data_IF_759571584424
#
_entry.id   IF_759571584424
#
_cell.length_a   1.000
_cell.length_b   1.000
_cell.length_c   1.000
_cell.angle_alpha   90.00
_cell.angle_beta   90.00
_cell.angle_gamma   90.00
#
_symmetry.space_group_name_H-M   'P 1'
#
loop_
_entity.id
_entity.type
_entity.pdbx_description
1 polymer ?
#
# COMPACT_ATOMS: atom_id res chain seq x y z
N UNK A 1 8.63 -28.67 -14.43
CA UNK A 1 7.41 -29.57 -14.71
C UNK A 1 6.56 -28.53 -13.02
N UNK A 2 5.63 -27.89 -14.13
CA UNK A 2 4.87 -26.77 -13.07
C UNK A 2 3.43 -28.08 -12.52
N UNK A 3 3.43 -27.92 -11.31
CA UNK A 3 2.07 -28.80 -10.74
C UNK A 3 1.12 -27.26 -11.17
N UNK A 4 0.11 -27.48 -11.62
CA UNK A 4 -1.20 -26.71 -11.44
C UNK A 4 -1.69 -27.01 -10.26
N UNK A 5 -1.37 -26.47 -9.37
CA UNK A 5 -2.17 -26.34 -8.04
C UNK A 5 -3.69 -26.32 -8.04
N UNK A 6 -4.78 -27.01 -7.39
CA UNK A 6 -5.65 -27.11 -7.96
C UNK A 6 -6.96 -26.27 -7.89
N UNK A 7 -6.37 -25.01 -7.64
CA UNK A 7 -7.12 -23.99 -7.04
C UNK A 7 -7.61 -23.23 -8.97
N UNK A 8 -6.51 -23.51 -9.93
CA UNK A 8 -6.67 -22.90 -11.11
C UNK A 8 -7.78 -23.01 -12.28
N UNK A 9 -9.02 -23.41 -11.83
CA UNK A 9 -9.91 -23.52 -12.44
C UNK A 9 -11.23 -22.52 -11.82
N UNK A 10 -10.64 -21.01 -12.49
CA UNK A 10 -11.64 -19.99 -12.18
C UNK A 10 -13.10 -20.41 -13.43
N UNK A 11 -13.98 -20.66 -12.43
CA UNK A 11 -15.21 -20.89 -13.19
C UNK A 11 -15.58 -20.03 -14.33
N UNK A 12 -16.19 -20.43 -15.62
CA UNK A 12 -16.44 -19.76 -16.52
C UNK A 12 -18.63 -19.44 -15.69
N UNK A 13 -18.14 -18.11 -16.01
CA UNK A 13 -19.21 -17.30 -15.58
C UNK A 13 -20.61 -18.20 -16.78
N UNK A 14 -21.66 -18.43 -16.46
CA UNK A 14 -23.00 -19.04 -16.83
C UNK A 14 -23.27 -17.38 -17.75
N UNK A 15 -23.98 -17.69 -18.53
CA UNK A 15 -24.62 -16.97 -20.27
C UNK A 15 -25.51 -16.88 -19.44
N UNK A 16 -26.54 -17.85 -18.21
CA UNK A 16 -28.13 -17.54 -17.80
C UNK A 16 -27.97 -17.81 -16.46
N UNK A 17 -28.73 -17.09 -15.81
CA UNK A 17 -28.99 -17.11 -14.73
C UNK A 17 -30.24 -17.29 -14.14
N UNK A 18 -30.53 -17.93 -12.92
CA UNK A 18 -32.16 -18.14 -12.78
C UNK A 18 -32.52 -17.45 -11.06
N UNK A 19 -31.92 -16.79 -11.41
CA UNK A 19 -31.74 -15.84 -9.94
C UNK A 19 -30.36 -14.51 -10.05
N UNK A 20 -31.23 -13.67 -9.06
CA UNK A 20 -29.98 -12.41 -8.98
C UNK A 20 -29.04 -12.75 -7.82
N UNK A 21 -29.12 -13.61 -7.18
CA UNK A 21 -28.03 -14.09 -6.82
C UNK A 21 -27.21 -15.03 -6.92
N UNK A 22 -27.60 -15.72 -7.97
CA UNK A 22 -26.92 -16.73 -8.40
C UNK A 22 -26.09 -15.92 -9.87
N UNK A 23 -26.62 -14.57 -10.61
CA UNK A 23 -26.04 -13.79 -11.01
C UNK A 23 -24.78 -13.59 -10.28
N UNK A 24 -24.90 -12.91 -8.61
CA UNK A 24 -23.68 -12.34 -8.30
C UNK A 24 -22.78 -12.78 -7.37
N UNK A 25 -22.97 -13.78 -7.15
CA UNK A 25 -22.33 -14.90 -6.71
C UNK A 25 -21.44 -15.52 -7.85
N UNK A 26 -21.69 -15.84 -9.13
CA UNK A 26 -20.83 -16.11 -9.94
C UNK A 26 -19.50 -15.27 -10.24
N UNK A 27 -20.13 -14.12 -10.12
CA UNK A 27 -18.11 -13.21 -10.69
C UNK A 27 -17.38 -13.19 -9.06
N UNK A 28 -17.50 -14.04 -7.84
CA UNK A 28 -16.74 -13.82 -6.82
C UNK A 28 -15.39 -14.20 -7.18
N UNK A 29 -15.11 -15.40 -7.91
CA UNK A 29 -14.32 -15.87 -7.78
C UNK A 29 -13.48 -15.18 -9.19
N UNK A 30 -13.78 -14.75 -10.44
CA UNK A 30 -13.57 -13.97 -11.33
C UNK A 30 -12.97 -12.45 -11.25
N UNK A 31 -13.43 -12.22 -10.00
CA UNK A 31 -13.35 -11.47 -9.85
C UNK A 31 -11.77 -11.20 -8.98
N UNK A 32 -12.04 -12.14 -8.01
CA UNK A 32 -10.57 -12.22 -7.43
C UNK A 32 -9.48 -12.52 -8.18
N UNK A 33 -9.84 -13.16 -8.67
CA UNK A 33 -8.76 -13.34 -10.18
C UNK A 33 -7.95 -12.69 -10.94
N UNK A 34 -9.10 -11.64 -11.20
CA UNK A 34 -8.99 -10.38 -11.86
C UNK A 34 -8.12 -9.05 -11.34
N UNK A 35 -8.67 -9.06 -9.80
CA UNK A 35 -7.63 -8.35 -8.98
C UNK A 35 -6.39 -8.85 -8.67
N UNK A 36 -6.47 -10.52 -8.47
CA UNK A 36 -4.97 -11.10 -8.21
C UNK A 36 -4.43 -10.86 -9.33
N UNK A 37 -4.42 -11.20 -10.28
CA UNK A 37 -3.70 -11.02 -11.40
C UNK A 37 -2.73 -9.25 -12.19
N UNK A 38 -4.20 -8.20 -11.41
CA UNK A 38 -3.92 -6.67 -11.97
C UNK A 38 -3.01 -6.56 -10.51
N UNK A 39 -2.99 -7.25 -9.50
CA UNK A 39 -2.11 -6.38 -8.40
C UNK A 39 -0.62 -7.74 -8.63
N UNK A 40 -0.60 -8.64 -9.01
CA UNK A 40 0.69 -9.38 -9.45
C UNK A 40 1.28 -9.34 -10.48
N UNK A 41 0.34 -8.33 -11.77
CA UNK A 41 1.28 -7.62 -12.22
C UNK A 41 2.05 -5.80 -12.34
N UNK A 42 1.57 -5.49 -10.83
CA UNK A 42 1.82 -4.22 -10.15
C UNK A 42 3.45 -5.25 -9.07
N UNK A 43 3.27 -6.38 -9.08
CA UNK A 43 4.42 -6.82 -8.16
C UNK A 43 5.64 -7.15 -8.68
N UNK A 44 5.31 -7.32 -10.63
CA UNK A 44 6.40 -7.70 -11.64
C UNK A 44 7.88 -6.57 -11.59
N UNK A 45 6.85 -4.90 -11.33
CA UNK A 45 7.84 -3.81 -11.48
C UNK A 45 8.00 -2.89 -10.23
N UNK A 46 8.05 -3.70 -9.27
CA UNK A 46 8.24 -3.23 -7.91
C UNK A 46 9.51 -2.37 -7.63
N UNK A 47 10.53 -2.82 -7.71
CA UNK A 47 11.94 -2.71 -7.88
C UNK A 47 11.74 -1.58 -8.41
N UNK A 48 11.14 -0.55 -9.45
CA UNK A 48 11.01 0.68 -10.19
C UNK A 48 9.51 1.59 -9.60
N UNK A 49 9.26 1.50 -8.32
CA UNK A 49 7.76 2.18 -8.26
C UNK A 49 8.11 2.92 -6.97
N UNK A 50 7.87 4.34 -7.07
CA UNK A 50 8.21 5.17 -6.15
C UNK A 50 8.28 5.24 -4.94
N UNK A 51 8.90 5.64 -4.17
CA UNK A 51 8.87 5.12 -2.61
C UNK A 51 8.95 6.51 -2.05
N UNK A 52 8.74 6.05 -0.50
CA UNK A 52 8.59 7.04 0.36
C UNK A 52 8.87 6.97 1.82
N UNK A 53 9.89 7.38 2.60
CA UNK A 53 9.83 6.91 3.93
C UNK A 53 9.19 6.69 4.93
N UNK A 54 8.44 6.31 5.79
CA UNK A 54 8.00 6.29 6.86
C UNK A 54 8.81 6.96 7.66
N UNK A 55 8.55 7.79 8.41
CA UNK A 55 8.91 8.58 9.77
C UNK A 55 8.47 7.67 11.40
N UNK A 56 7.45 7.50 10.96
CA UNK A 56 6.66 6.69 12.28
C UNK A 56 5.24 6.04 12.15
N UNK A 57 4.93 5.50 12.73
CA UNK A 57 3.35 4.85 12.65
C UNK A 57 2.98 4.80 14.17
N UNK A 58 1.81 4.50 14.28
CA UNK A 58 0.77 4.54 15.48
C UNK A 58 -0.78 3.77 15.51
N UNK A 59 -0.72 3.67 16.30
CA UNK A 59 -1.82 3.02 16.44
C UNK A 59 -2.96 3.75 16.81
N UNK A 60 -4.35 3.21 15.89
CA UNK A 60 -5.34 4.11 15.94
C UNK A 60 -6.02 3.65 17.99
N UNK A 61 -5.76 5.27 18.85
CA UNK A 61 -5.81 4.76 20.36
C UNK A 61 -7.22 4.49 20.28
N UNK A 62 -8.05 4.31 19.44
CA UNK A 62 -9.64 4.18 19.91
C UNK A 62 -9.95 3.11 19.27
N UNK A 63 -9.47 2.38 18.74
CA UNK A 63 -10.04 0.49 18.41
C UNK A 63 -9.66 0.18 19.57
N UNK A 64 -10.62 -0.85 20.33
CA UNK A 64 -10.45 -1.65 21.43
C UNK A 64 -9.81 -3.04 20.52
N UNK A 65 -9.08 -3.35 21.25
CA UNK A 65 -8.09 -4.74 21.39
C UNK A 65 -8.87 -5.79 20.35
N UNK A 66 -9.57 -5.60 19.36
CA UNK A 66 -10.21 -6.56 18.56
C UNK A 66 -10.06 -6.41 17.38
N UNK A 67 -9.60 -6.70 15.96
CA UNK A 67 -9.32 -7.12 14.60
C UNK A 67 -8.80 -5.99 13.58
N UNK A 68 -9.04 -4.56 14.30
CA UNK A 68 -8.81 -3.68 13.42
C UNK A 68 -7.61 -3.24 13.08
N UNK A 69 -7.21 -3.15 12.32
CA UNK A 69 -5.22 -3.07 12.04
C UNK A 69 -5.44 -1.75 11.35
N UNK A 70 -6.06 -0.79 11.90
CA UNK A 70 -5.74 0.36 11.48
C UNK A 70 -4.50 1.18 12.13
N UNK A 71 -3.85 1.70 10.87
CA UNK A 71 -2.46 2.94 11.82
C UNK A 71 -2.61 3.84 11.43
N UNK A 72 -1.70 5.10 12.04
CA UNK A 72 -1.46 6.56 11.21
C UNK A 72 -0.18 6.15 11.63
N UNK A 73 0.19 6.23 9.81
CA UNK A 73 1.90 6.45 9.06
C UNK A 73 1.97 7.71 9.19
N UNK A 74 3.00 8.58 9.70
CA UNK A 74 3.41 9.71 9.14
C UNK A 74 4.70 9.45 8.23
N UNK A 75 4.74 10.09 7.39
CA UNK A 75 5.78 9.90 6.54
C UNK A 75 7.17 10.95 6.29
N UNK A 76 7.92 10.92 5.96
CA UNK A 76 8.92 11.76 5.76
C UNK A 76 8.93 13.28 5.05
N UNK A 77 9.31 14.47 5.16
CA UNK A 77 9.43 15.77 4.68
C UNK A 77 9.93 15.38 3.27
N UNK A 78 9.62 15.90 2.44
CA UNK A 78 10.55 16.03 1.13
C UNK A 78 11.00 17.13 1.36
N UNK A 79 12.41 16.66 1.29
CA UNK A 79 13.95 17.76 1.20
C UNK A 79 13.89 18.14 -0.01
N UNK A 80 13.57 19.14 -0.50
CA UNK A 80 13.46 20.22 -1.85
C UNK A 80 14.77 20.14 -2.97
N UNK A 81 15.51 19.68 -2.32
CA UNK A 81 17.21 19.87 -2.63
C UNK A 81 18.04 18.65 -2.70
N UNK A 82 17.57 17.46 -2.28
CA UNK A 82 18.89 16.40 -2.23
C UNK A 82 18.03 15.22 -3.15
N UNK A 83 16.87 14.95 -3.62
CA UNK A 83 15.89 13.89 -4.39
C UNK A 83 15.72 14.39 -5.73
N UNK A 84 16.77 13.53 -6.60
CA UNK A 84 16.68 13.65 -8.20
C UNK A 84 15.61 12.64 -8.42
N UNK A 85 14.71 11.85 -8.18
CA UNK A 85 13.94 11.33 -8.18
C UNK A 85 12.72 11.38 -7.65
N UNK A 86 11.40 10.73 -8.60
CA UNK A 86 10.18 10.59 -8.01
C UNK A 86 10.01 10.23 -7.03
N UNK A 87 9.25 11.09 -5.68
CA UNK A 87 8.96 10.48 -4.80
C UNK A 87 7.23 10.35 -4.45
N UNK A 88 6.91 9.12 -3.67
CA UNK A 88 6.01 8.61 -3.80
C UNK A 88 4.92 9.80 -2.93
N UNK A 89 3.51 10.17 -3.56
CA UNK A 89 3.08 10.60 -2.42
C UNK A 89 1.60 10.00 -2.25
N UNK A 90 0.80 9.57 -1.35
CA UNK A 90 -0.05 8.49 -1.27
C UNK A 90 -1.17 9.10 -1.47
N UNK A 91 -1.99 8.35 -2.41
CA UNK A 91 -3.54 8.46 -2.59
C UNK A 91 -4.68 7.86 -1.48
N UNK A 92 -5.88 8.34 -1.54
CA UNK A 92 -6.47 7.48 -1.05
C UNK A 92 -7.15 6.13 -1.80
N UNK A 93 -7.28 5.05 -1.16
CA UNK A 93 -7.23 3.76 -1.92
C UNK A 93 -5.89 3.23 -3.14
N UNK A 94 -5.01 3.84 -2.35
CA UNK A 94 -3.53 3.14 -2.75
C UNK A 94 -3.12 1.35 -2.11
N UNK A 95 -2.58 0.83 -2.31
CA UNK A 95 -2.32 -0.54 -2.04
C UNK A 95 -0.74 -0.34 -2.13
N UNK A 96 -0.09 -0.46 -1.18
CA UNK A 96 1.12 -0.22 -0.98
C UNK A 96 1.94 -1.74 -0.21
N UNK A 97 3.01 -1.36 -0.86
CA UNK A 97 3.84 -2.49 0.01
C UNK A 97 4.73 -2.03 1.16
N UNK A 98 4.70 -1.97 2.47
CA UNK A 98 5.75 -1.44 3.57
C UNK A 98 6.69 -2.70 3.72
N UNK A 99 8.09 -2.16 3.77
CA UNK A 99 9.00 -2.50 3.23
C UNK A 99 10.13 -1.95 4.33
N UNK A 100 10.98 -2.91 4.76
CA UNK A 100 12.40 -2.72 5.97
C UNK A 100 13.25 -1.75 4.94
N UNK A 101 13.93 -2.65 4.02
CA UNK A 101 14.52 -1.58 3.00
C UNK A 101 13.80 -1.48 1.69
N UNK A 102 14.60 -0.75 0.95
CA UNK A 102 13.99 -0.33 -0.62
C UNK A 102 14.57 -1.47 -1.56
N UNK A 103 13.39 -2.28 -1.91
CA UNK A 103 13.67 -3.80 -3.31
C UNK A 103 14.32 -2.69 -4.21
N UNK A 104 15.57 -4.09 -4.79
CA UNK A 104 16.02 -3.52 -5.89
C UNK A 104 15.29 -4.83 -6.92
N UNK A 105 14.83 -5.86 -6.19
CA UNK A 105 14.21 -6.74 -7.65
C UNK A 105 13.17 -7.68 -6.83
N UNK A 106 12.18 -8.46 -7.32
CA UNK A 106 11.25 -8.97 -6.88
C UNK A 106 11.48 -9.60 -6.07
N UNK A 107 12.81 -10.46 -5.78
CA UNK A 107 13.53 -11.47 -5.33
C UNK A 107 13.53 -11.06 -4.07
N UNK A 108 13.97 -9.69 -3.62
CA UNK A 108 13.60 -8.85 -2.30
C UNK A 108 12.81 -9.29 -1.39
N UNK A 109 11.63 -9.23 -1.91
CA UNK A 109 10.21 -9.08 -1.04
C UNK A 109 10.20 -10.72 -0.40
N UNK A 110 10.62 -11.94 -1.06
CA UNK A 110 9.78 -13.45 -0.69
C UNK A 110 11.06 -13.68 0.38
N UNK A 111 12.22 -12.88 0.82
CA UNK A 111 13.21 -13.56 1.31
C UNK A 111 12.78 -13.65 3.30
N UNK A 112 13.14 -14.84 3.76
CA UNK A 112 12.86 -15.27 4.78
C UNK A 112 12.89 -13.63 6.03
N UNK A 113 13.98 -12.91 6.12
CA UNK A 113 13.89 -11.84 6.97
C UNK A 113 13.91 -10.56 6.22
N UNK A 114 13.20 -10.43 5.26
CA UNK A 114 12.56 -8.79 4.72
C UNK A 114 11.30 -9.33 4.25
N UNK A 115 10.48 -10.22 5.00
CA UNK A 115 9.14 -9.91 4.78
C UNK A 115 8.68 -8.38 4.36
N UNK A 116 7.68 -8.30 3.41
CA UNK A 116 6.83 -7.12 3.12
C UNK A 116 5.12 -7.15 4.46
N UNK A 117 4.84 -5.75 4.31
CA UNK A 117 3.37 -5.37 4.76
C UNK A 117 2.53 -5.33 3.70
N UNK A 118 1.42 -5.67 3.00
CA UNK A 118 0.45 -4.74 2.38
C UNK A 118 0.13 -3.71 3.06
N UNK A 119 -0.43 -2.61 2.73
CA UNK A 119 -1.41 -1.89 3.29
C UNK A 119 -2.68 -1.23 2.58
N UNK A 120 -3.42 -0.93 2.69
CA UNK A 120 -4.12 0.08 1.99
C UNK A 120 -4.44 1.42 2.70
N UNK A 121 -4.60 2.19 1.75
CA UNK A 121 -4.54 4.13 1.97
C UNK A 121 -5.35 4.44 2.10
N UNK A 122 -6.38 4.53 3.54
CA UNK A 122 -7.73 4.62 4.04
C UNK A 122 -8.05 6.25 3.71
N UNK A 123 -7.09 6.99 4.13
CA UNK A 123 -7.24 8.61 4.14
C UNK A 123 -5.87 9.06 4.10
N UNK A 124 -5.47 10.39 3.48
CA UNK A 124 -4.86 10.82 3.74
C UNK A 124 -4.94 12.30 3.99
N UNK A 125 -3.93 12.74 5.13
CA UNK A 125 -3.88 14.14 5.87
C UNK A 125 -2.18 14.90 5.45
N UNK A 126 -2.71 16.14 5.09
CA UNK A 126 -1.88 17.21 4.80
C UNK A 126 -1.24 17.88 5.90
N UNK A 127 -0.30 18.03 6.71
CA UNK A 127 -0.08 18.66 8.37
C UNK A 127 1.27 19.86 7.40
N UNK A 128 0.28 20.49 7.45
CA UNK A 128 1.44 21.93 7.46
C UNK A 128 2.15 21.76 8.16
N UNK A 129 3.85 21.93 7.88
CA UNK A 129 4.46 21.94 8.41
C UNK A 129 4.74 24.14 9.10
N UNK A 130 3.99 23.79 10.44
CA UNK A 130 4.41 25.64 10.98
C UNK A 130 5.24 25.38 11.36
N UNK A 131 6.05 26.47 10.25
CA UNK A 131 7.37 26.52 10.93
C UNK A 131 7.60 27.69 11.87
N UNK A 132 7.71 27.07 12.70
CA UNK A 132 8.15 28.53 13.92
C UNK A 132 8.99 29.06 13.40
N UNK A 133 9.00 29.86 12.99
CA UNK A 133 10.20 30.95 12.83
C UNK A 133 10.22 31.57 14.61
N UNK A 134 11.24 31.15 14.87
CA UNK A 134 12.46 31.92 15.89
C UNK A 134 12.85 33.25 15.48
N UNK A 135 11.54 34.49 15.71
CA UNK A 135 12.33 35.60 14.93
C UNK A 135 13.44 35.92 16.33
N UNK A 136 14.53 35.98 16.06
CA UNK A 136 15.93 36.35 17.19
C UNK A 136 15.97 37.72 16.65
N UNK A 137 15.31 38.71 18.00
CA UNK A 137 15.75 40.31 17.67
C UNK A 137 16.83 39.91 18.66
N UNK A 138 17.85 40.88 18.17
CA UNK A 138 18.72 41.24 18.55
C UNK A 138 18.74 42.80 19.42
N UNK A 139 18.49 42.72 20.49
CA UNK A 139 18.53 44.01 21.55
C UNK A 139 19.94 44.68 21.55
N UNK A 140 19.73 45.59 20.85
CA UNK A 140 21.01 46.83 20.45
C UNK A 140 20.69 47.94 22.06
N UNK A 141 22.03 48.03 22.76
CA UNK A 141 21.63 48.86 23.99
C UNK A 141 22.13 49.95 23.67
#
# INVERSE_FOLDING_TARGET
MWVQDPLDIVRKIPEKFSSTTGYLTSFYDPLVEETHADLMSGMSTVSQATTRAIFSVRQTVKCKPSKDLFYHATLESVKKFENHGVIYEPEVRDVIAITGVRPKCNDDLERPNRSYLVAFVLSVRYEECLVKEKSYFPTNI
#
